data_IF_244587529884
#
_entry.id   IF_244587529884
#
_cell.length_a   1.000
_cell.length_b   1.000
_cell.length_c   1.000
_cell.angle_alpha   90.00
_cell.angle_beta   90.00
_cell.angle_gamma   90.00
#
_symmetry.space_group_name_H-M   'P 1'
#
loop_
_entity.id
_entity.type
_entity.pdbx_description
1 polymer ?
#
# COMPACT_ATOMS: atom_id res chain seq x y z
N UNK A 1 37.84 -16.57 15.79
CA UNK A 1 37.12 -17.94 16.90
C UNK A 1 36.16 -18.40 16.60
N UNK A 2 35.84 -19.68 15.41
CA UNK A 2 35.23 -20.21 15.01
C UNK A 2 34.77 -21.36 16.07
N UNK A 3 33.40 -21.32 16.55
CA UNK A 3 33.01 -22.04 17.39
C UNK A 3 31.16 -22.34 16.80
N UNK A 4 31.28 -23.91 16.70
CA UNK A 4 30.33 -24.54 16.71
C UNK A 4 28.98 -24.21 16.57
N UNK A 5 28.36 -24.85 15.49
CA UNK A 5 27.04 -25.07 15.05
C UNK A 5 26.39 -27.25 15.27
N UNK A 6 25.61 -26.74 15.71
CA UNK A 6 25.59 -28.71 16.07
C UNK A 6 24.42 -28.77 14.70
N UNK A 7 24.93 -29.91 14.10
CA UNK A 7 24.05 -30.42 12.82
C UNK A 7 22.52 -31.35 13.69
N UNK A 8 21.20 -30.87 12.52
CA UNK A 8 20.63 -31.75 12.87
C UNK A 8 20.87 -32.79 12.06
N UNK A 9 19.94 -34.03 12.89
CA UNK A 9 19.96 -35.27 12.14
C UNK A 9 18.75 -35.57 10.89
N UNK A 10 19.29 -36.16 9.58
CA UNK A 10 18.62 -36.34 8.63
C UNK A 10 17.71 -37.79 9.04
N UNK A 11 16.67 -38.06 9.38
CA UNK A 11 15.78 -38.75 9.09
C UNK A 11 15.31 -39.51 7.77
N UNK A 12 15.52 -41.24 7.74
CA UNK A 12 15.11 -41.23 6.17
C UNK A 12 13.79 -41.39 5.66
N UNK A 13 13.08 -40.51 5.09
CA UNK A 13 11.38 -40.83 4.45
C UNK A 13 11.72 -42.21 3.53
N UNK A 14 11.12 -42.97 4.26
CA UNK A 14 10.69 -43.95 3.57
C UNK A 14 9.32 -43.88 2.96
N UNK A 15 9.60 -44.46 1.39
CA UNK A 15 8.15 -44.36 0.28
C UNK A 15 6.91 -44.56 0.68
N UNK A 16 6.56 -43.45 -0.50
CA UNK A 16 5.42 -44.25 -0.98
C UNK A 16 5.26 -44.57 -2.36
N UNK A 17 5.20 -45.68 -3.12
CA UNK A 17 5.06 -45.92 -4.09
C UNK A 17 3.51 -46.04 -4.80
N UNK A 18 3.36 -45.30 -5.86
CA UNK A 18 2.72 -46.24 -6.64
C UNK A 18 1.39 -45.56 -7.54
N UNK A 19 1.83 -45.80 -8.48
CA UNK A 19 0.13 -45.76 -9.75
C UNK A 19 -0.62 -44.17 -9.97
N UNK A 20 -0.46 -44.34 -11.53
CA UNK A 20 -1.15 -43.07 -11.72
C UNK A 20 -0.83 -42.83 -13.26
N UNK A 21 -0.06 -43.96 -14.07
CA UNK A 21 0.00 -43.73 -15.72
C UNK A 21 -1.44 -42.89 -16.43
N UNK A 22 -1.46 -41.88 -17.06
CA UNK A 22 -2.90 -41.01 -17.24
C UNK A 22 -2.58 -40.11 -18.60
N UNK A 23 -1.34 -40.15 -19.20
CA UNK A 23 -1.45 -39.96 -20.72
C UNK A 23 -2.39 -39.62 -21.32
N UNK A 24 -2.87 -38.34 -21.09
CA UNK A 24 -3.80 -37.39 -21.66
C UNK A 24 -2.90 -36.74 -22.64
N UNK A 25 -3.14 -37.18 -23.99
CA UNK A 25 -2.56 -36.34 -25.47
C UNK A 25 -3.74 -35.08 -25.54
N UNK A 26 -4.14 -34.59 -25.11
CA UNK A 26 -4.75 -33.38 -25.25
C UNK A 26 -4.29 -32.59 -26.59
N UNK A 27 -5.10 -33.19 -27.96
CA UNK A 27 -4.73 -32.22 -29.30
C UNK A 27 -4.65 -30.68 -28.77
N UNK A 28 -3.98 -30.26 -28.67
CA UNK A 28 -4.21 -28.18 -28.84
C UNK A 28 -4.96 -28.77 -30.53
N UNK A 29 -5.95 -28.53 -30.38
CA UNK A 29 -6.85 -27.76 -31.46
C UNK A 29 -6.21 -26.73 -31.96
N UNK A 30 -5.74 -26.16 -32.74
CA UNK A 30 -4.89 -24.61 -33.52
C UNK A 30 -6.44 -24.16 -33.64
N UNK A 31 -6.89 -23.06 -33.51
CA UNK A 31 -8.20 -22.45 -34.03
C UNK A 31 -7.58 -21.78 -34.85
N UNK A 32 -7.96 -21.99 -36.55
CA UNK A 32 -7.56 -21.21 -37.28
C UNK A 32 -8.31 -19.80 -36.85
N UNK A 33 -8.14 -19.15 -36.70
CA UNK A 33 -8.47 -17.55 -36.37
C UNK A 33 -8.54 -16.76 -37.72
N UNK A 34 -9.58 -16.58 -38.53
CA UNK A 34 -10.18 -15.69 -39.80
C UNK A 34 -9.00 -14.63 -40.04
N UNK A 35 -8.99 -14.45 -41.25
CA UNK A 35 -7.90 -13.35 -41.54
C UNK A 35 -9.00 -12.26 -41.59
N UNK A 36 -8.52 -11.48 -40.80
CA UNK A 36 -9.26 -9.85 -41.02
C UNK A 36 -9.13 -9.33 -42.62
N UNK A 37 -10.16 -8.29 -42.60
CA UNK A 37 -10.50 -8.04 -43.67
C UNK A 37 -9.29 -6.63 -43.80
N UNK A 38 -8.76 -6.35 -45.21
CA UNK A 38 -8.45 -5.20 -44.89
C UNK A 38 -8.59 -4.09 -44.72
N UNK A 39 -8.36 -3.27 -43.78
CA UNK A 39 -8.65 -1.91 -43.84
C UNK A 39 -8.66 -1.19 -44.51
N UNK A 40 -9.90 -0.17 -45.09
CA UNK A 40 -9.41 0.88 -46.06
C UNK A 40 -8.85 2.32 -45.93
N UNK A 41 -8.12 2.37 -46.75
CA UNK A 41 -6.74 3.37 -46.71
C UNK A 41 -7.68 4.78 -46.38
N UNK A 42 -8.52 5.02 -46.56
CA UNK A 42 -8.92 6.31 -45.70
C UNK A 42 -9.30 6.35 -44.33
N UNK A 43 -9.42 5.58 -43.91
CA UNK A 43 -9.51 5.06 -42.20
C UNK A 43 -7.95 5.51 -41.54
N UNK A 44 -7.18 4.96 -41.93
CA UNK A 44 -5.79 5.40 -41.08
C UNK A 44 -5.12 6.98 -41.54
N UNK A 45 -5.67 7.91 -42.68
CA UNK A 45 -5.00 9.16 -42.18
C UNK A 45 -5.65 9.44 -41.15
N UNK A 46 -7.13 9.18 -41.24
CA UNK A 46 -8.19 9.97 -40.40
C UNK A 46 -7.42 9.89 -38.79
N UNK A 47 -7.34 8.45 -38.33
CA UNK A 47 -6.71 7.92 -36.75
C UNK A 47 -5.29 8.44 -36.82
N UNK A 48 -4.05 8.64 -37.93
CA UNK A 48 -2.94 9.35 -37.52
C UNK A 48 -2.54 10.79 -37.53
N UNK A 49 -3.91 11.36 -37.90
CA UNK A 49 -4.24 13.05 -37.57
C UNK A 49 -4.67 12.98 -36.22
N UNK A 50 -5.68 12.67 -35.32
CA UNK A 50 -5.85 12.33 -34.19
C UNK A 50 -5.27 12.28 -33.57
N UNK A 51 -4.23 11.03 -33.68
CA UNK A 51 -2.97 10.67 -32.50
C UNK A 51 -2.13 12.08 -32.32
N UNK A 52 -1.87 12.74 -33.26
CA UNK A 52 -0.72 13.84 -33.25
C UNK A 52 -0.98 14.75 -32.48
N UNK A 53 -2.69 15.49 -32.76
CA UNK A 53 -3.12 16.19 -31.87
C UNK A 53 -3.70 15.78 -30.57
N UNK A 54 -3.61 14.65 -29.77
CA UNK A 54 -4.03 14.62 -28.70
C UNK A 54 -2.14 14.24 -27.87
N UNK A 55 -1.72 13.72 -28.68
CA UNK A 55 0.21 13.66 -28.19
C UNK A 55 0.94 14.87 -27.68
N UNK A 56 0.85 15.34 -29.17
CA UNK A 56 1.94 16.62 -28.82
C UNK A 56 1.40 18.34 -28.70
N UNK A 57 -0.34 18.43 -28.70
CA UNK A 57 -0.46 19.44 -27.34
C UNK A 57 -0.60 19.19 -26.16
N UNK A 58 -0.70 18.21 -25.15
CA UNK A 58 0.09 18.28 -23.55
C UNK A 58 1.48 18.70 -23.41
N UNK A 59 2.93 18.41 -24.05
CA UNK A 59 3.84 18.36 -24.11
C UNK A 59 4.23 20.48 -24.29
N UNK A 60 3.46 21.01 -24.93
CA UNK A 60 3.97 22.51 -25.25
C UNK A 60 3.56 22.73 -24.02
N UNK A 61 2.17 22.41 -22.80
CA UNK A 61 1.67 23.06 -22.02
C UNK A 61 2.20 22.92 -20.56
N UNK A 62 3.20 21.72 -20.84
CA UNK A 62 3.90 21.21 -19.45
C UNK A 62 4.93 22.24 -19.08
N UNK A 63 5.70 22.80 -20.50
CA UNK A 63 6.75 23.59 -20.43
C UNK A 63 6.60 24.76 -19.98
N UNK A 64 5.63 25.60 -19.94
CA UNK A 64 5.04 26.86 -19.22
C UNK A 64 4.77 27.15 -17.26
N UNK A 65 4.99 25.62 -17.07
CA UNK A 65 4.97 25.53 -15.63
C UNK A 65 6.11 25.77 -14.77
N UNK A 66 6.52 25.49 -15.38
CA UNK A 66 8.68 25.18 -14.67
C UNK A 66 8.97 26.11 -14.11
N UNK A 67 8.78 27.42 -14.53
CA UNK A 67 9.26 28.62 -13.84
C UNK A 67 9.06 29.47 -12.59
N UNK A 68 8.24 28.73 -11.96
CA UNK A 68 7.83 29.26 -10.40
C UNK A 68 8.35 28.69 -9.35
N UNK A 69 9.08 27.70 -9.77
CA UNK A 69 9.38 26.36 -8.20
C UNK A 69 10.80 26.61 -7.98
N UNK A 70 11.64 27.75 -8.45
CA UNK A 70 13.46 27.90 -7.93
C UNK A 70 13.68 29.10 -7.35
N UNK A 71 12.64 29.54 -6.10
CA UNK A 71 12.77 30.90 -5.65
C UNK A 71 13.03 30.42 -3.93
N UNK A 72 12.59 29.33 -3.73
CA UNK A 72 12.04 28.79 -2.56
C UNK A 72 13.52 27.85 -1.49
N UNK A 73 14.64 27.68 -2.73
CA UNK A 73 15.90 26.39 -2.40
C UNK A 73 16.87 27.44 -1.36
N UNK A 74 17.27 28.82 -1.52
CA UNK A 74 18.38 29.56 -1.16
C UNK A 74 18.13 30.10 0.18
N UNK A 75 17.58 29.26 1.46
CA UNK A 75 17.38 30.25 2.80
C UNK A 75 17.99 28.84 3.43
N UNK A 76 18.69 27.78 3.29
CA UNK A 76 18.87 26.84 4.57
C UNK A 76 20.21 26.68 3.98
N UNK A 77 20.98 27.39 4.05
CA UNK A 77 22.87 26.86 4.55
C UNK A 77 23.46 28.01 4.56
N UNK A 78 23.08 28.49 6.25
CA UNK A 78 23.45 29.19 6.97
C UNK A 78 23.46 29.11 8.40
N UNK A 79 23.69 27.47 8.79
CA UNK A 79 23.58 27.05 9.90
C UNK A 79 24.58 26.16 10.72
N UNK A 80 25.71 26.24 9.93
CA UNK A 80 26.63 24.38 10.05
C UNK A 80 27.57 25.08 10.49
N UNK A 81 28.20 25.05 11.66
CA UNK A 81 29.64 25.03 12.67
C UNK A 81 29.62 25.40 14.02
N UNK A 82 30.81 24.96 14.65
CA UNK A 82 31.02 24.60 16.27
C UNK A 82 30.16 24.14 16.82
N UNK A 83 30.18 22.42 17.44
CA UNK A 83 31.34 22.55 18.25
C UNK A 83 31.45 21.03 18.16
N UNK A 84 33.34 20.67 18.23
CA UNK A 84 33.52 19.57 18.69
C UNK A 84 33.80 19.40 20.19
N UNK A 85 33.97 18.47 21.05
CA UNK A 85 34.43 18.73 22.11
C UNK A 85 34.22 17.13 23.15
N UNK A 86 35.18 16.23 23.43
CA UNK A 86 35.09 14.84 23.87
C UNK A 86 34.64 15.09 25.40
N UNK A 87 33.91 13.56 25.78
CA UNK A 87 33.70 13.69 27.51
C UNK A 87 32.55 12.28 27.45
N UNK A 88 33.23 11.04 28.27
CA UNK A 88 32.65 10.45 29.18
C UNK A 88 31.07 10.21 29.73
N UNK A 89 30.29 9.40 29.67
CA UNK A 89 29.18 8.78 30.43
C UNK A 89 28.63 9.44 31.43
N UNK A 90 27.29 9.27 31.33
CA UNK A 90 26.33 9.28 32.47
C UNK A 90 24.77 8.93 31.63
N UNK A 91 24.02 7.97 32.56
CA UNK A 91 22.85 7.68 31.73
C UNK A 91 21.91 8.38 32.68
N UNK A 92 21.15 9.36 31.73
CA UNK A 92 19.71 9.41 31.61
C UNK A 92 18.80 9.94 30.45
N UNK A 93 17.62 8.82 29.99
CA UNK A 93 16.77 8.90 30.07
C UNK A 93 16.37 10.11 29.66
N UNK A 94 16.07 9.82 27.82
CA UNK A 94 15.39 11.10 27.45
C UNK A 94 13.93 10.21 26.39
N UNK A 95 12.80 9.94 27.16
CA UNK A 95 11.27 10.07 25.85
C UNK A 95 11.64 10.03 24.70
N UNK A 96 11.78 9.02 24.60
CA UNK A 96 10.90 7.76 23.55
C UNK A 96 9.60 8.72 23.14
N UNK A 97 9.93 9.47 22.14
CA UNK A 97 8.92 9.72 21.34
C UNK A 97 8.21 8.79 21.11
N UNK A 98 7.07 7.64 21.67
CA UNK A 98 6.51 6.95 21.04
C UNK A 98 4.93 7.39 19.83
N UNK A 99 5.48 7.38 18.72
CA UNK A 99 4.78 7.70 17.72
C UNK A 99 3.46 6.50 18.32
N UNK A 100 2.59 6.78 19.49
CA UNK A 100 1.41 5.91 19.65
C UNK A 100 1.11 5.31 18.26
N UNK A 101 0.99 4.80 17.30
CA UNK A 101 0.48 3.83 16.92
C UNK A 101 -1.19 3.83 17.37
N UNK A 102 -1.77 4.81 17.63
CA UNK A 102 -3.10 4.38 17.82
C UNK A 102 -4.08 3.22 17.07
N UNK A 103 -3.55 2.52 17.15
CA UNK A 103 -4.60 1.23 16.62
C UNK A 103 -6.03 1.48 16.77
N UNK A 104 -6.84 2.26 15.83
CA UNK A 104 -7.80 2.44 16.35
C UNK A 104 -8.71 1.64 16.90
N UNK A 105 -8.89 1.34 18.30
CA UNK A 105 -10.07 0.32 18.40
C UNK A 105 -11.35 0.58 17.98
N UNK A 106 -11.48 -0.85 17.72
CA UNK A 106 -12.77 -1.02 17.00
C UNK A 106 -13.85 -0.73 18.06
N UNK A 107 -14.15 0.18 18.30
CA UNK A 107 -15.16 0.76 19.60
C UNK A 107 -15.80 1.27 19.24
N UNK A 108 -17.25 0.84 20.24
CA UNK A 108 -18.25 1.55 19.55
C UNK A 108 -18.71 2.76 20.03
N UNK A 109 -18.49 3.83 19.23
CA UNK A 109 -18.35 5.13 19.69
C UNK A 109 -19.42 5.40 19.19
N UNK A 110 -20.15 5.76 21.02
CA UNK A 110 -21.74 6.62 20.47
C UNK A 110 -21.68 8.23 20.52
N UNK A 111 -20.43 8.70 19.95
CA UNK A 111 -20.46 9.99 19.49
C UNK A 111 -19.72 10.01 18.15
N UNK A 112 -19.44 10.78 17.41
CA UNK A 112 -18.96 11.25 16.40
C UNK A 112 -17.64 12.26 16.07
N UNK A 113 -16.50 11.76 16.41
CA UNK A 113 -15.08 12.24 16.53
C UNK A 113 -14.79 12.43 14.73
N UNK A 114 -14.76 13.66 14.80
CA UNK A 114 -14.07 14.43 13.46
C UNK A 114 -12.79 13.98 12.89
N UNK A 115 -12.67 13.73 11.94
CA UNK A 115 -11.45 13.47 11.22
C UNK A 115 -10.63 12.11 11.98
N UNK A 116 -11.43 11.36 12.65
CA UNK A 116 -10.64 10.30 13.48
C UNK A 116 -10.22 9.21 12.45
N UNK A 117 -9.09 8.53 12.72
CA UNK A 117 -9.10 7.17 11.44
C UNK A 117 -10.25 6.20 11.90
N UNK A 118 -10.29 6.10 10.56
CA UNK A 118 -11.49 4.47 10.71
C UNK A 118 -11.33 3.47 9.33
N UNK A 119 -11.61 2.09 9.45
CA UNK A 119 -11.78 1.22 8.73
C UNK A 119 -13.01 1.21 8.46
N UNK A 120 -14.45 1.22 8.69
CA UNK A 120 -15.72 1.45 8.58
C UNK A 120 -16.32 2.25 9.19
N UNK A 121 -17.57 2.36 8.82
CA UNK A 121 -18.77 3.71 8.95
C UNK A 121 -18.81 3.56 11.19
N UNK A 122 -18.58 2.08 11.23
CA UNK A 122 -18.97 1.68 12.47
C UNK A 122 -17.97 2.78 13.62
N UNK A 123 -16.51 3.04 13.42
CA UNK A 123 -15.60 3.29 13.77
C UNK A 123 -15.78 4.71 14.22
N UNK A 124 -16.28 5.28 13.14
CA UNK A 124 -16.94 7.16 13.48
C UNK A 124 -18.35 7.14 14.25
N UNK A 125 -18.88 6.20 14.75
CA UNK A 125 -19.69 6.06 15.75
C UNK A 125 -21.40 6.55 15.38
N UNK A 126 -22.10 6.94 15.82
CA UNK A 126 -23.35 7.53 15.43
C UNK A 126 -23.31 8.99 14.92
N UNK A 127 -23.92 8.97 13.68
CA UNK A 127 -24.00 9.86 12.95
C UNK A 127 -22.48 10.76 11.60
N UNK A 128 -21.48 9.77 12.26
CA UNK A 128 -20.52 9.52 11.09
C UNK A 128 -20.51 8.51 10.40
N UNK A 129 -19.74 8.70 9.24
CA UNK A 129 -19.33 8.30 8.22
C UNK A 129 -17.74 8.61 7.66
N UNK A 130 -17.24 7.40 7.29
CA UNK A 130 -15.57 6.87 7.32
C UNK A 130 -15.60 7.41 5.81
N UNK A 131 -14.81 8.03 5.34
CA UNK A 131 -14.51 8.55 4.22
C UNK A 131 -13.04 8.40 3.79
N UNK A 132 -13.25 7.86 2.48
CA UNK A 132 -11.66 7.45 2.36
C UNK A 132 -11.51 6.58 0.99
N UNK A 133 -10.75 6.67 -0.01
CA UNK A 133 -10.47 5.52 -1.25
C UNK A 133 -10.42 4.77 -0.74
N UNK A 134 -10.93 3.09 -1.24
CA UNK A 134 -10.86 2.01 -0.70
C UNK A 134 -10.67 1.65 0.59
N UNK A 135 -11.61 2.45 1.27
CA UNK A 135 -12.17 1.91 2.56
C UNK A 135 -12.27 0.88 3.13
N UNK A 136 -11.49 0.19 4.47
CA UNK A 136 -11.87 -1.34 4.96
C UNK A 136 -11.64 -2.65 3.37
N UNK A 137 -10.68 -2.20 2.51
CA UNK A 137 -9.91 -2.77 1.43
C UNK A 137 -8.61 -3.02 1.58
N UNK A 138 -7.87 -4.06 1.27
CA UNK A 138 -6.13 -4.36 1.34
C UNK A 138 -5.76 -3.07 0.80
N UNK A 139 -4.68 -2.52 1.12
CA UNK A 139 -3.53 -1.53 0.62
C UNK A 139 -2.31 -1.83 0.29
N UNK A 140 -2.36 -2.22 -1.12
CA UNK A 140 -0.67 -2.71 -1.35
C UNK A 140 -0.13 -1.56 -1.77
N UNK A 141 -0.02 -0.48 -1.82
CA UNK A 141 0.68 0.71 -1.58
C UNK A 141 2.15 0.67 -0.53
N UNK A 142 1.33 -0.13 0.47
CA UNK A 142 2.15 0.39 1.74
C UNK A 142 3.41 -0.76 1.60
N UNK A 143 3.50 -1.24 0.48
CA UNK A 143 4.81 -1.91 0.38
C UNK A 143 5.56 -1.62 -0.79
N UNK A 144 6.20 -0.29 -0.34
CA UNK A 144 7.15 -0.06 -1.56
C UNK A 144 8.43 -0.90 -2.27
N UNK A 145 8.87 -1.47 -3.51
CA UNK A 145 9.34 -2.33 -3.81
C UNK A 145 10.93 -1.36 -3.88
N UNK A 146 12.18 -2.33 -3.69
CA UNK A 146 13.35 -1.76 -3.15
C UNK A 146 13.68 -1.02 -1.81
N UNK A 147 12.35 -0.47 -1.18
CA UNK A 147 12.71 0.42 -0.07
C UNK A 147 13.81 -1.10 0.71
N UNK A 148 14.45 -0.04 1.92
CA UNK A 148 15.89 -0.63 3.01
C UNK A 148 14.44 -1.04 4.22
N UNK A 149 15.01 -2.60 4.03
CA UNK A 149 14.23 -2.88 5.50
C UNK A 149 15.26 -4.09 6.54
N UNK A 150 14.12 -3.93 7.69
CA UNK A 150 15.39 -4.86 8.54
C UNK A 150 14.37 -6.30 8.83
N UNK A 151 13.06 -5.49 8.67
CA UNK A 151 11.96 -6.99 8.96
C UNK A 151 10.48 -6.18 7.71
N UNK A 152 9.63 -7.15 8.06
CA UNK A 152 8.73 -6.98 7.00
C UNK A 152 7.49 -5.62 7.31
N UNK A 153 7.71 -5.30 8.61
CA UNK A 153 6.67 -3.97 9.21
C UNK A 153 7.08 -3.08 7.97
N UNK A 154 8.59 -2.34 7.88
CA UNK A 154 9.38 -1.65 6.92
C UNK A 154 8.64 -2.06 5.63
N UNK A 155 8.44 -3.02 5.03
CA UNK A 155 7.77 -3.32 3.64
C UNK A 155 6.50 -3.12 4.27
N UNK A 156 5.60 -1.72 4.89
CA UNK A 156 4.54 -2.08 4.82
C UNK A 156 3.75 -3.01 5.72
N UNK A 157 4.56 -4.20 6.53
CA UNK A 157 3.51 -5.76 6.75
C UNK A 157 3.68 -6.71 6.02
N UNK A 158 3.79 -5.99 4.84
CA UNK A 158 3.93 -7.72 3.58
C UNK A 158 4.79 -8.33 4.22
N UNK A 159 4.11 -9.99 4.37
CA UNK A 159 4.83 -10.67 5.07
C UNK A 159 5.92 -11.37 4.28
N UNK A 160 6.78 -11.85 4.35
CA UNK A 160 8.25 -12.26 3.43
C UNK A 160 8.65 -11.28 2.11
N UNK A 161 7.87 -9.86 2.76
CA UNK A 161 8.73 -8.66 1.87
C UNK A 161 9.80 -8.42 1.93
N UNK A 162 10.13 -8.49 3.49
CA UNK A 162 11.91 -7.85 3.42
C UNK A 162 12.84 -9.18 3.21
N UNK A 163 13.67 -8.83 2.38
CA UNK A 163 14.60 -9.96 1.72
C UNK A 163 16.30 -9.14 2.64
N UNK A 164 16.23 -10.25 4.03
CA UNK A 164 17.28 -9.91 4.80
C UNK A 164 18.90 -10.38 4.56
N UNK A 165 19.00 -10.58 2.85
CA UNK A 165 19.58 -10.79 2.54
C UNK A 165 20.63 -9.55 1.71
N UNK A 166 19.39 -8.88 0.95
CA UNK A 166 20.18 -7.66 0.48
C UNK A 166 19.50 -6.38 1.02
N UNK A 167 18.56 -6.87 1.96
CA UNK A 167 18.12 -5.23 3.01
C UNK A 167 17.03 -4.65 2.32
N UNK A 168 16.69 -5.59 1.51
CA UNK A 168 15.40 -4.78 0.96
C UNK A 168 14.19 -4.99 0.41
N UNK A 169 12.72 -4.73 0.45
CA UNK A 169 11.40 -5.31 0.36
C UNK A 169 11.15 -5.35 -1.31
N UNK A 170 10.96 -6.80 -0.94
CA UNK A 170 10.36 -7.39 -2.69
C UNK A 170 8.99 -7.82 -3.14
N UNK A 171 8.48 -6.53 -2.82
CA UNK A 171 6.93 -6.74 -2.69
C UNK A 171 5.98 -7.38 -4.07
N UNK A 172 6.60 -6.90 -5.03
CA UNK A 172 5.80 -7.80 -6.32
C UNK A 172 6.19 -9.42 -5.98
N UNK A 173 7.77 -9.70 -6.36
CA UNK A 173 8.20 -11.35 -5.70
C UNK A 173 7.27 -12.15 -4.93
N UNK A 174 6.63 -11.11 -3.28
CA UNK A 174 6.23 -11.65 -2.50
C UNK A 174 4.64 -12.13 -2.54
N UNK A 175 4.21 -11.23 -3.60
CA UNK A 175 2.78 -11.04 -3.92
C UNK A 175 2.98 -12.54 -5.07
N UNK A 176 3.48 -12.32 -6.38
CA UNK A 176 3.78 -13.71 -7.11
C UNK A 176 4.29 -14.61 -6.02
N UNK A 177 4.91 -15.13 -4.94
CA UNK A 177 4.25 -16.19 -4.36
C UNK A 177 3.42 -16.43 -4.10
N UNK A 178 2.88 -15.58 -3.34
CA UNK A 178 1.67 -15.91 -2.57
C UNK A 178 0.00 -16.26 -3.48
N UNK A 179 0.25 -16.45 -4.63
CA UNK A 179 -0.07 -16.33 -5.90
C UNK A 179 -1.24 -15.38 -6.57
N UNK A 180 -0.83 -13.77 -6.50
CA UNK A 180 -1.13 -12.74 -6.45
C UNK A 180 -0.07 -12.29 -7.90
N UNK A 181 -0.25 -12.77 -9.28
CA UNK A 181 0.67 -12.02 -10.09
C UNK A 181 0.34 -10.27 -9.93
N UNK A 182 1.30 -10.14 -10.76
CA UNK A 182 0.81 -7.92 -10.81
C UNK A 182 -1.13 -8.01 -10.94
N UNK A 183 -1.31 -8.04 -12.42
CA UNK A 183 -2.55 -8.12 -12.73
C UNK A 183 -3.66 -8.66 -11.68
N UNK A 184 -3.46 -9.62 -11.67
CA UNK A 184 -4.27 -10.34 -10.00
C UNK A 184 -4.39 -9.69 -9.04
N UNK A 185 -3.19 -8.98 -8.69
CA UNK A 185 -3.05 -8.17 -7.45
C UNK A 185 -3.78 -7.19 -7.80
N UNK A 186 -3.77 -6.52 -8.47
CA UNK A 186 -4.15 -5.24 -8.68
C UNK A 186 -6.06 -5.58 -8.98
N UNK A 187 -6.65 -6.80 -9.45
CA UNK A 187 -8.12 -6.70 -9.51
C UNK A 187 -8.27 -7.34 -8.73
N UNK A 188 -8.19 -8.34 -7.35
CA UNK A 188 -8.59 -9.35 -7.02
C UNK A 188 -8.03 -9.20 -5.63
N UNK A 189 -7.03 -8.30 -5.24
CA UNK A 189 -6.34 -8.27 -3.82
C UNK A 189 -6.48 -6.97 -3.53
N UNK A 190 -5.45 -5.76 -3.95
CA UNK A 190 -5.40 -4.67 -4.07
C UNK A 190 -6.44 -3.51 -3.95
N UNK A 191 -7.17 -2.60 -3.27
CA UNK A 191 -8.15 -1.82 -3.04
C UNK A 191 -9.30 -2.89 -3.66
N UNK A 192 -9.27 -4.25 -3.61
CA UNK A 192 -10.44 -4.89 -3.94
C UNK A 192 -10.95 -6.23 -2.97
N UNK A 193 -10.16 -6.50 -2.37
CA UNK A 193 -10.63 -7.92 -1.13
C UNK A 193 -10.73 -6.80 0.04
N UNK A 194 -11.82 -7.33 0.61
CA UNK A 194 -12.05 -6.99 2.09
C UNK A 194 -11.36 -7.28 3.22
N UNK A 195 -11.13 -5.89 3.86
CA UNK A 195 -10.74 -6.78 5.36
C UNK A 195 -10.66 -5.59 6.25
N UNK A 196 -10.12 -5.98 7.55
CA UNK A 196 -10.37 -5.11 8.79
C UNK A 196 -9.22 -4.89 9.88
N UNK A 197 -9.24 -4.50 10.77
CA UNK A 197 -8.11 -4.36 11.43
C UNK A 197 -7.41 -5.23 11.55
N UNK A 198 -8.32 -6.35 12.18
CA UNK A 198 -8.10 -7.74 12.82
C UNK A 198 -7.66 -8.67 11.70
N UNK A 199 -8.34 -8.87 10.57
CA UNK A 199 -7.90 -9.92 9.43
C UNK A 199 -6.84 -9.41 8.18
N UNK A 200 -6.38 -8.04 8.41
CA UNK A 200 -5.86 -7.83 7.20
C UNK A 200 -4.34 -8.38 7.53
N UNK A 201 -3.86 -9.25 8.46
CA UNK A 201 -2.94 -10.45 8.92
C UNK A 201 -2.85 -11.62 7.92
N UNK A 202 -4.40 -12.04 7.77
CA UNK A 202 -4.74 -12.91 6.74
C UNK A 202 -5.14 -13.00 5.50
N UNK A 203 -6.10 -11.53 5.62
CA UNK A 203 -6.71 -11.44 4.09
C UNK A 203 -5.83 -10.53 2.97
N UNK A 204 -4.59 -9.52 3.82
CA UNK A 204 -3.84 -9.15 2.95
C UNK A 204 -2.27 -9.41 3.05
N UNK A 205 -2.34 -10.60 3.42
CA UNK A 205 -1.36 -10.99 3.70
C UNK A 205 -0.15 -10.23 4.31
N UNK A 206 -0.52 -9.65 5.68
CA UNK A 206 0.32 -8.63 6.47
C UNK A 206 0.01 -7.14 6.00
N UNK A 207 -0.42 -7.08 4.62
CA UNK A 207 -0.38 -5.52 4.71
C UNK A 207 -1.69 -5.11 5.03
N UNK A 208 -1.57 -3.65 5.47
CA UNK A 208 -2.69 -2.97 5.85
C UNK A 208 -4.02 -2.59 5.05
N UNK A 209 -5.22 -2.68 5.74
CA UNK A 209 -5.78 -2.32 5.08
C UNK A 209 -5.95 -0.40 4.89
N UNK A 210 -6.29 0.28 3.72
CA UNK A 210 -6.97 1.55 3.56
C UNK A 210 -8.24 1.86 4.82
N UNK A 211 -7.46 3.33 5.51
CA UNK A 211 -8.06 3.76 6.22
C UNK A 211 -8.81 4.91 5.85
N UNK A 212 -10.33 5.51 6.50
CA UNK A 212 -9.99 6.73 6.13
C UNK A 212 -10.28 7.88 6.90
N UNK A 213 -10.96 8.74 6.90
CA UNK A 213 -11.35 9.67 7.99
C UNK A 213 -12.88 9.91 7.95
N UNK A 214 -13.33 9.96 9.37
CA UNK A 214 -14.37 10.11 9.95
C UNK A 214 -15.00 11.75 9.31
N UNK A 215 -16.24 11.59 8.73
CA UNK A 215 -17.26 13.15 8.84
C UNK A 215 -18.19 12.98 9.48
N UNK A 216 -18.32 13.79 10.11
CA UNK A 216 -19.60 13.86 11.47
C UNK A 216 -20.61 14.72 10.76
N UNK A 217 -21.57 14.41 10.45
CA UNK A 217 -22.82 14.66 10.54
C UNK A 217 -23.17 16.05 11.22
N UNK A 218 -22.78 17.34 11.05
CA UNK A 218 -23.81 18.42 11.92
C UNK A 218 -24.85 17.90 12.14
N UNK A 219 -25.10 17.83 13.55
CA UNK A 219 -26.37 17.91 14.45
C UNK A 219 -26.89 19.04 14.34
N UNK A 220 -28.18 19.22 13.65
CA UNK A 220 -28.58 20.85 14.08
C UNK A 220 -28.34 21.28 15.62
N UNK A 221 -27.58 22.32 15.81
CA UNK A 221 -27.75 22.84 16.69
C UNK A 221 -29.22 23.17 17.37
N UNK A 222 -30.12 22.46 17.82
CA UNK A 222 -31.37 23.00 18.63
C UNK A 222 -30.76 24.32 19.45
N UNK A 223 -30.77 25.42 19.50
CA UNK A 223 -30.57 25.95 20.67
C UNK A 223 -31.66 26.91 20.56
N UNK A 224 -32.17 26.13 21.83
CA UNK A 224 -33.04 26.89 22.67
C UNK A 224 -32.80 27.85 23.15
N UNK A 225 -33.04 29.28 22.81
CA UNK A 225 -32.00 30.24 23.40
C UNK A 225 -32.05 29.79 25.37
N UNK A 226 -31.30 29.56 25.98
CA UNK A 226 -31.70 30.12 27.34
C UNK A 226 -31.71 31.20 27.72
N UNK A 227 -32.82 31.68 28.55
CA UNK A 227 -33.32 32.85 28.97
C UNK A 227 -32.40 33.03 29.82
N UNK A 228 -31.62 34.03 29.09
CA UNK A 228 -31.00 35.61 30.36
C UNK A 228 -32.05 35.58 31.48
N UNK A 229 -31.17 34.79 32.76
CA UNK A 229 -32.18 35.32 34.08
C UNK A 229 -31.69 36.84 34.08
N UNK A 230 -33.12 37.64 34.53
CA UNK A 230 -33.07 39.22 35.39
C UNK A 230 -32.24 39.59 36.07
#
# INVERSE_FOLDING_TARGET
RFENIPSLPRGPIKGLNSAGEGSVSRRVLLSSSPPLPPLKPRLLATIRMLAYSVIFFPLLVVSALAQDATTAAAAIEATATTVEGSGAAAAADVSSTTATTTAAAAGNRTKCEAWSVCSSADDCGTGGTCLGAFVGKCNCNACINFWLCKEDAACGGLKGACDLKSGICRCWETLEKAGFPFIKAATELCNAKACTSDSASSACIGLPCNTGRCVCKVEPVTTTPKPLKP
#
